data_IF_903590503166
#
_entry.id   IF_903590503166
#
_cell.length_a   1.000
_cell.length_b   1.000
_cell.length_c   1.000
_cell.angle_alpha   90.00
_cell.angle_beta   90.00
_cell.angle_gamma   90.00
#
_symmetry.space_group_name_H-M   'P 1'
#
loop_
_entity.id
_entity.type
_entity.pdbx_description
1 polymer ?
#
# COMPACT_ATOMS: atom_id res chain seq x y z
N UNK A 1 33.54 35.64 -4.40
CA UNK A 1 33.44 34.76 -3.62
C UNK A 1 31.55 34.77 -4.16
N UNK A 2 31.98 33.39 -5.25
CA UNK A 2 30.10 32.67 -5.45
C UNK A 2 30.21 32.22 -4.14
N UNK A 3 29.02 32.06 -3.91
CA UNK A 3 28.14 30.84 -3.17
C UNK A 3 26.52 30.83 -3.70
N UNK A 4 25.88 29.70 -4.62
CA UNK A 4 24.65 30.16 -5.22
C UNK A 4 23.38 29.21 -4.51
N UNK A 5 22.86 30.06 -3.81
CA UNK A 5 21.50 29.48 -3.74
C UNK A 5 20.26 30.01 -4.44
N UNK A 6 20.53 29.30 -5.60
CA UNK A 6 18.96 28.58 -6.50
C UNK A 6 17.92 27.90 -5.72
N UNK A 7 17.22 28.79 -4.79
CA UNK A 7 15.55 27.78 -4.82
C UNK A 7 14.82 28.10 -6.14
N UNK A 8 15.34 26.65 -7.22
CA UNK A 8 14.19 26.36 -7.63
C UNK A 8 13.56 25.64 -7.41
N UNK A 9 12.11 25.80 -6.27
CA UNK A 9 11.27 25.04 -6.38
C UNK A 9 10.38 25.06 -7.41
N UNK A 10 10.79 23.52 -8.13
CA UNK A 10 10.17 23.33 -9.88
C UNK A 10 8.78 23.02 -9.11
N UNK A 11 7.53 23.43 -9.73
CA UNK A 11 6.41 22.78 -9.73
C UNK A 11 5.52 21.21 -9.55
N UNK A 12 5.08 20.99 -8.71
CA UNK A 12 3.97 19.89 -9.23
C UNK A 12 3.64 20.05 -10.19
N UNK A 13 3.90 19.43 -10.84
CA UNK A 13 3.14 18.93 -12.50
C UNK A 13 2.13 17.77 -11.82
N UNK A 14 1.18 18.68 -11.98
CA UNK A 14 -0.27 17.11 -12.07
C UNK A 14 0.79 16.53 -12.98
N UNK A 15 0.30 15.18 -12.12
CA UNK A 15 0.57 14.15 -13.20
C UNK A 15 -0.50 13.57 -13.95
N UNK A 16 -0.92 14.42 -15.46
CA UNK A 16 -1.86 13.89 -16.09
C UNK A 16 -1.44 12.37 -16.62
N UNK A 17 -2.32 11.77 -15.50
CA UNK A 17 -2.44 10.50 -16.39
C UNK A 17 -3.08 10.59 -17.53
N UNK A 18 -1.74 10.19 -18.73
CA UNK A 18 -2.00 10.11 -19.99
C UNK A 18 -2.79 9.08 -20.16
N UNK A 19 -3.99 9.24 -20.57
CA UNK A 19 -5.00 8.42 -21.19
C UNK A 19 -4.29 7.93 -22.24
N UNK A 20 -3.37 6.83 -22.09
CA UNK A 20 -3.00 6.16 -23.70
C UNK A 20 -4.00 5.44 -24.08
N UNK A 21 -4.84 5.51 -24.92
CA UNK A 21 -6.27 4.73 -25.87
C UNK A 21 -5.12 3.87 -26.79
N UNK A 22 -4.09 3.48 -26.27
CA UNK A 22 -3.52 2.49 -27.05
C UNK A 22 -2.91 1.17 -26.33
N UNK A 23 -3.25 1.34 -24.87
CA UNK A 23 -2.93 0.10 -24.29
C UNK A 23 -4.42 -0.52 -23.71
N UNK A 24 -4.85 -0.50 -24.64
CA UNK A 24 -6.39 -1.52 -24.86
C UNK A 24 -5.88 -2.93 -24.83
N UNK A 25 -5.45 -3.27 -24.21
CA UNK A 25 -5.40 -5.42 -24.72
C UNK A 25 -6.51 -5.62 -25.26
N UNK A 26 -6.27 -6.23 -26.47
CA UNK A 26 -7.56 -6.85 -27.18
C UNK A 26 -8.35 -8.34 -26.26
N UNK A 27 -9.17 -7.52 -25.30
CA UNK A 27 -9.55 -8.60 -24.72
C UNK A 27 -10.27 -7.23 -23.41
N UNK A 28 -11.34 -7.31 -22.98
CA UNK A 28 -11.65 -6.46 -22.03
C UNK A 28 -11.81 -6.77 -20.67
N UNK A 29 -10.85 -7.03 -20.35
CA UNK A 29 -9.62 -7.38 -19.01
C UNK A 29 -9.23 -6.17 -18.61
N UNK A 30 -9.94 -5.42 -17.31
CA UNK A 30 -9.36 -4.23 -16.46
C UNK A 30 -7.92 -4.56 -15.66
N UNK A 31 -7.14 -3.64 -16.02
CA UNK A 31 -5.28 -4.00 -15.50
C UNK A 31 -5.50 -2.82 -14.96
N UNK A 32 -5.04 -3.17 -13.49
CA UNK A 32 -5.32 -3.87 -12.47
C UNK A 32 -6.88 -5.31 -12.06
N UNK A 33 -6.86 -6.27 -12.28
CA UNK A 33 -8.16 -6.78 -11.88
C UNK A 33 -9.03 -6.18 -10.90
N UNK A 34 -10.58 -6.16 -10.86
CA UNK A 34 -11.36 -6.30 -9.92
C UNK A 34 -10.40 -6.56 -8.41
N UNK A 35 -9.93 -7.92 -8.38
CA UNK A 35 -9.54 -8.58 -7.45
C UNK A 35 -8.08 -8.37 -7.06
N UNK A 36 -7.37 -7.45 -7.50
CA UNK A 36 -6.52 -7.00 -7.27
C UNK A 36 -6.41 -5.26 -6.57
N UNK A 37 -8.01 -4.22 -7.24
CA UNK A 37 -8.02 -3.53 -6.87
C UNK A 37 -8.71 -3.65 -5.49
N UNK A 38 -9.00 -4.58 -5.13
CA UNK A 38 -9.47 -5.06 -3.64
C UNK A 38 -8.61 -4.50 -2.28
N UNK A 39 -7.46 -5.82 -3.14
CA UNK A 39 -6.44 -6.32 -2.35
C UNK A 39 -5.27 -5.21 -2.34
N UNK A 40 -5.45 -4.21 -2.86
CA UNK A 40 -4.75 -2.56 -2.99
C UNK A 40 -5.42 -2.02 -2.35
N UNK A 41 -6.69 -2.11 -2.21
CA UNK A 41 -7.72 -1.01 -1.20
C UNK A 41 -7.56 -1.48 0.45
N UNK A 42 -7.52 -2.74 0.68
CA UNK A 42 -7.53 -3.47 1.19
C UNK A 42 -6.07 -3.09 2.43
N UNK A 43 -4.92 -2.90 1.65
CA UNK A 43 -3.63 -2.81 1.91
C UNK A 43 -3.19 -1.55 2.30
N UNK A 44 -3.95 -0.63 1.51
CA UNK A 44 -3.98 1.37 1.70
C UNK A 44 -4.35 1.31 3.24
N UNK A 45 -5.65 0.60 3.55
CA UNK A 45 -6.66 1.07 4.56
C UNK A 45 -5.68 0.39 5.78
N UNK A 46 -4.91 -0.77 5.85
CA UNK A 46 -3.99 -1.46 6.62
C UNK A 46 -2.98 -0.47 7.00
N UNK A 47 -2.32 -0.11 6.08
CA UNK A 47 -1.17 0.74 6.19
C UNK A 47 -1.34 2.07 6.82
N UNK A 48 -2.81 2.68 6.30
CA UNK A 48 -3.17 3.93 7.20
C UNK A 48 -3.07 3.55 8.35
N UNK A 49 -3.59 2.61 8.41
CA UNK A 49 -4.29 1.98 10.34
C UNK A 49 -2.49 2.06 11.01
N UNK A 50 -1.92 1.21 10.45
CA UNK A 50 -0.57 1.05 11.48
C UNK A 50 0.09 2.28 11.19
N UNK A 51 -0.10 3.18 10.67
CA UNK A 51 0.72 4.89 10.71
C UNK A 51 0.39 5.47 11.71
N UNK A 52 -1.74 5.13 11.98
CA UNK A 52 -1.78 6.07 13.33
C UNK A 52 -1.48 5.47 14.15
N UNK A 53 -1.29 4.00 14.65
CA UNK A 53 -1.02 2.83 15.72
C UNK A 53 0.25 3.44 16.04
N UNK A 54 1.08 3.77 15.27
CA UNK A 54 3.11 3.96 15.04
C UNK A 54 3.23 5.11 15.85
N UNK A 55 1.99 6.00 15.07
CA UNK A 55 2.15 7.64 16.10
C UNK A 55 1.60 7.56 17.33
N UNK A 56 0.52 6.46 17.93
CA UNK A 56 0.25 6.76 19.24
C UNK A 56 1.30 6.10 20.33
N UNK A 57 1.95 5.03 19.74
CA UNK A 57 2.86 4.19 20.57
C UNK A 57 4.03 5.30 20.69
N UNK A 58 4.51 5.98 19.69
CA UNK A 58 5.53 7.17 19.82
C UNK A 58 5.12 7.90 20.90
N UNK A 59 3.93 8.65 20.95
CA UNK A 59 3.16 9.43 22.09
C UNK A 59 3.42 8.88 23.05
N UNK A 60 2.88 7.58 23.49
CA UNK A 60 2.75 7.08 24.65
C UNK A 60 4.10 7.09 25.35
N UNK A 61 5.20 5.78 24.45
CA UNK A 61 6.59 5.96 24.85
C UNK A 61 7.36 6.83 24.90
N UNK A 62 6.87 8.48 24.73
CA UNK A 62 7.74 9.22 25.08
C UNK A 62 6.98 9.97 26.20
N UNK A 63 5.90 9.59 26.90
CA UNK A 63 5.07 10.16 27.84
C UNK A 63 5.58 9.27 29.34
N UNK A 64 6.45 7.60 29.14
CA UNK A 64 6.97 7.37 29.93
C UNK A 64 6.34 6.95 31.13
N UNK A 65 5.00 6.87 31.25
CA UNK A 65 4.09 6.34 32.27
C UNK A 65 3.99 5.22 32.24
N UNK A 66 3.48 4.81 33.74
CA UNK A 66 3.44 3.32 33.63
C UNK A 66 2.17 3.00 33.70
N UNK A 67 0.63 3.96 33.92
CA UNK A 67 -0.46 3.89 33.39
C UNK A 67 -0.84 3.61 31.76
N UNK A 68 0.02 3.89 31.21
CA UNK A 68 -0.11 4.22 29.55
C UNK A 68 0.45 2.17 29.56
N UNK A 69 1.21 1.45 30.06
CA UNK A 69 1.70 0.21 29.68
C UNK A 69 0.42 -0.90 29.27
N UNK A 70 -1.09 -0.88 29.57
CA UNK A 70 -2.26 -1.61 28.69
C UNK A 70 -2.15 -1.07 27.71
N UNK A 71 -2.16 0.53 27.47
CA UNK A 71 -2.50 0.86 25.95
C UNK A 71 -1.31 0.52 25.15
N UNK A 72 -0.47 0.49 25.52
CA UNK A 72 0.91 -0.07 24.06
C UNK A 72 0.74 -1.42 24.56
N UNK A 73 0.44 -2.62 25.49
CA UNK A 73 0.17 -3.53 24.80
C UNK A 73 -0.95 -3.66 23.89
N UNK A 74 -1.74 -3.41 24.28
CA UNK A 74 -3.40 -3.30 22.90
C UNK A 74 -3.04 -2.79 21.53
N UNK A 75 -1.86 -1.88 21.69
CA UNK A 75 -1.50 -1.11 20.39
C UNK A 75 -0.65 -2.03 19.91
N UNK A 76 0.07 -2.93 20.56
CA UNK A 76 1.00 -4.02 20.18
C UNK A 76 0.93 -4.81 19.07
N UNK A 77 -0.62 -5.50 20.51
CA UNK A 77 -1.35 -6.92 19.24
C UNK A 77 -2.51 -6.60 17.88
N UNK A 78 -2.74 -5.30 18.44
CA UNK A 78 -3.67 -4.88 17.74
C UNK A 78 -1.99 -4.63 16.04
N UNK A 79 -1.48 -3.82 15.94
CA UNK A 79 -0.18 -4.26 15.12
C UNK A 79 0.40 -5.34 14.42
N UNK A 80 0.50 -6.54 15.52
CA UNK A 80 0.65 -7.93 15.59
C UNK A 80 -0.03 -7.98 14.37
N UNK A 81 -1.76 -7.89 14.97
CA UNK A 81 -2.83 -8.49 13.89
C UNK A 81 -2.78 -7.84 12.33
N UNK A 82 -2.54 -6.64 12.22
CA UNK A 82 -2.66 -6.28 11.22
C UNK A 82 -1.27 -6.77 10.11
N UNK A 83 -0.42 -7.14 10.92
CA UNK A 83 0.64 -8.01 10.01
C UNK A 83 0.15 -9.39 9.51
N UNK A 84 -0.65 -9.88 10.03
CA UNK A 84 -1.08 -10.93 9.77
C UNK A 84 -1.95 -11.02 8.52
N UNK A 85 -3.04 -9.90 8.93
CA UNK A 85 -4.11 -9.42 7.34
C UNK A 85 -3.18 -9.04 6.53
N UNK A 86 -1.64 -8.13 6.63
CA UNK A 86 -1.09 -7.52 5.35
C UNK A 86 -0.92 -8.67 5.03
N UNK A 87 -0.29 -9.89 5.34
CA UNK A 87 0.64 -11.08 4.27
C UNK A 87 -0.65 -11.88 3.65
N UNK A 88 -2.19 -11.93 4.11
CA UNK A 88 -3.27 -12.43 3.91
C UNK A 88 -3.88 -11.63 2.42
N UNK A 89 -3.25 -10.35 2.36
CA UNK A 89 -4.01 -8.99 1.12
C UNK A 89 -2.71 -9.27 0.39
N UNK A 90 -1.50 -9.67 0.83
CA UNK A 90 -0.35 -9.69 -0.14
C UNK A 90 -0.67 -11.26 -1.21
N UNK A 91 -0.94 -12.26 -0.34
CA UNK A 91 -1.15 -13.34 -0.76
C UNK A 91 -2.07 -13.45 -2.23
N UNK A 92 -3.42 -12.75 -1.79
CA UNK A 92 -4.27 -12.99 -2.39
C UNK A 92 -4.14 -11.62 -3.20
N UNK A 93 -3.47 -10.37 -3.46
CA UNK A 93 -2.68 -9.46 -4.49
C UNK A 93 -2.24 -10.56 -5.26
N UNK A 94 -1.38 -11.19 -4.60
CA UNK A 94 -0.30 -12.22 -5.73
C UNK A 94 -1.18 -13.17 -6.35
N UNK A 95 -1.72 -13.71 -6.02
CA UNK A 95 -2.96 -14.79 -6.75
C UNK A 95 -3.21 -13.93 -7.73
N UNK A 96 -4.28 -12.82 -7.45
CA UNK A 96 -4.78 -12.22 -8.80
C UNK A 96 -3.97 -11.65 -9.80
N UNK A 97 -2.61 -11.40 -9.19
CA UNK A 97 -1.36 -10.94 -10.44
C UNK A 97 -1.31 -12.04 -11.54
N UNK A 98 -1.52 -13.24 -10.66
CA UNK A 98 -0.93 -14.23 -11.57
C UNK A 98 -2.22 -14.92 -12.08
N UNK A 99 -3.46 -14.83 -12.02
CA UNK A 99 -4.79 -15.07 -12.41
C UNK A 99 -4.41 -14.11 -13.78
N UNK A 100 -4.31 -12.79 -14.02
CA UNK A 100 -4.23 -11.78 -14.59
C UNK A 100 -3.12 -12.38 -16.31
N UNK A 101 -2.31 -12.62 -15.31
CA UNK A 101 -1.11 -13.22 -16.15
C UNK A 101 -1.39 -14.39 -17.20
N UNK A 102 -2.11 -15.11 -16.47
CA UNK A 102 -2.48 -16.56 -17.35
C UNK A 102 -3.22 -16.12 -17.83
N UNK A 103 -4.41 -15.39 -18.18
CA UNK A 103 -5.70 -14.95 -18.71
C UNK A 103 -5.14 -14.14 -19.62
N UNK A 104 -4.09 -13.06 -19.74
CA UNK A 104 -3.17 -13.05 -21.00
C UNK A 104 -1.94 -13.97 -21.64
N UNK A 105 -1.99 -14.64 -21.14
CA UNK A 105 -1.08 -15.82 -21.64
C UNK A 105 0.45 -15.48 -21.72
N UNK A 106 0.77 -14.71 -20.60
CA UNK A 106 1.85 -14.60 -19.92
C UNK A 106 2.25 -15.58 -18.77
N UNK A 107 1.57 -16.48 -18.75
CA UNK A 107 2.00 -17.39 -17.44
C UNK A 107 1.18 -18.55 -17.84
N UNK A 108 1.38 -19.81 -17.82
CA UNK A 108 0.79 -21.02 -17.54
C UNK A 108 0.24 -21.26 -16.78
N UNK A 109 -1.23 -21.78 -17.06
CA UNK A 109 -2.20 -22.27 -15.88
C UNK A 109 -1.58 -23.37 -15.25
N UNK A 110 -2.15 -23.58 -13.77
CA UNK A 110 -1.45 -25.08 -13.17
C UNK A 110 -2.49 -26.46 -13.81
N UNK A 111 -1.39 -27.39 -14.01
CA UNK A 111 -1.45 -28.52 -14.37
C UNK A 111 -2.44 -29.30 -13.69
#
# INVERSE_FOLDING_TARGET
MNDELRAKKKGKGDLDIVKNPDRTCPGKIEVPTEKETEALGAMKSIKEHVRVLKSRLASLDASGREEDANEILTKENELAQLKVDWNRWEEKRKAAARERMIILGHEEGPI
#
